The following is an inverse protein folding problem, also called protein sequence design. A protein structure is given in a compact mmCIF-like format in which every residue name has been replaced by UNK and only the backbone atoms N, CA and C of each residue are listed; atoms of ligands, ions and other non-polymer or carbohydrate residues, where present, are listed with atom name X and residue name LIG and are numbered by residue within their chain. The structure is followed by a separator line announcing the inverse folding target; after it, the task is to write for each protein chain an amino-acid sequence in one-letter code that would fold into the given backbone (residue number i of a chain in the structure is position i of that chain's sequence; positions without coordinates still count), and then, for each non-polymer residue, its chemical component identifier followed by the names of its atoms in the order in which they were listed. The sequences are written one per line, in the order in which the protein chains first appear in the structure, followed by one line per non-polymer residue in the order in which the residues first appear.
data_IF_872942570916
#
_entry.id   IF_872942570916
#
_cell.length_a   1.000
_cell.length_b   1.000
_cell.length_c   1.000
_cell.angle_alpha   90.00
_cell.angle_beta   90.00
_cell.angle_gamma   90.00
#
_symmetry.space_group_name_H-M   'P 1'
#
loop_
_entity.id
_entity.type
_entity.pdbx_description
1 polymer ?
#
# COMPACT_ATOMS: atom_id res chain seq x y z
N UNK A 1 18.66 18.35 21.91
CA UNK A 1 17.99 17.92 21.89
C UNK A 1 17.69 16.39 21.33
N UNK A 2 17.46 15.66 22.41
CA UNK A 2 17.53 13.88 21.94
C UNK A 2 16.35 13.64 21.42
N UNK A 3 16.88 13.11 19.91
CA UNK A 3 15.78 12.55 18.78
C UNK A 3 14.73 11.05 19.69
N UNK A 4 13.86 11.41 20.01
CA UNK A 4 13.27 10.21 21.23
C UNK A 4 13.35 9.25 20.20
N UNK A 5 12.96 8.50 18.85
CA UNK A 5 12.58 7.62 18.34
C UNK A 5 13.98 7.12 17.27
N UNK A 6 15.07 6.43 17.96
CA UNK A 6 15.60 5.37 17.45
C UNK A 6 14.89 4.37 17.47
N UNK A 7 14.29 4.17 16.00
CA UNK A 7 14.35 2.69 15.47
C UNK A 7 15.62 2.20 15.82
N UNK A 8 15.46 1.25 16.68
CA UNK A 8 16.90 0.99 17.55
C UNK A 8 17.69 0.31 16.44
N UNK A 9 18.91 0.42 16.13
CA UNK A 9 19.89 0.09 14.62
C UNK A 9 20.23 -1.56 15.32
N UNK A 10 19.49 -2.24 16.37
CA UNK A 10 20.07 -3.51 16.44
C UNK A 10 19.89 -4.37 15.28
N UNK A 11 18.73 -3.84 14.42
CA UNK A 11 19.21 -5.11 13.29
C UNK A 11 20.93 -5.47 12.69
N UNK A 12 21.04 -4.69 13.26
CA UNK A 12 22.71 -3.88 12.37
C UNK A 12 23.97 -5.39 12.91
N UNK A 13 23.32 -5.70 14.08
CA UNK A 13 24.06 -6.97 14.63
C UNK A 13 23.46 -8.34 14.76
N UNK A 14 22.49 -8.38 13.95
CA UNK A 14 21.87 -9.35 13.29
C UNK A 14 22.62 -10.10 12.13
N UNK A 15 22.98 -11.13 12.28
CA UNK A 15 23.74 -12.57 10.65
C UNK A 15 22.78 -11.54 9.60
N UNK A 16 23.71 -11.99 8.10
CA UNK A 16 22.72 -11.43 7.33
C UNK A 16 21.72 -12.64 6.77
N UNK A 17 21.88 -13.34 7.77
CA UNK A 17 21.13 -14.81 6.91
C UNK A 17 19.29 -13.51 7.84
N UNK A 18 19.46 -13.55 9.23
CA UNK A 18 18.18 -12.97 10.04
C UNK A 18 17.71 -11.99 9.61
N UNK A 19 18.69 -10.81 9.10
CA UNK A 19 18.16 -9.77 7.92
C UNK A 19 17.30 -10.34 6.63
N UNK A 20 17.88 -11.25 6.18
CA UNK A 20 16.78 -11.39 5.03
C UNK A 20 15.55 -12.15 5.49
N UNK A 21 15.62 -12.94 6.47
CA UNK A 21 14.55 -13.84 6.99
C UNK A 21 13.57 -12.81 7.50
N UNK A 22 13.99 -12.08 7.94
CA UNK A 22 13.13 -10.74 8.83
C UNK A 22 12.11 -10.22 7.52
N UNK A 23 12.47 -9.91 6.29
CA UNK A 23 11.56 -9.37 5.15
C UNK A 23 11.13 -10.32 4.54
N UNK A 24 11.56 -11.94 4.47
CA UNK A 24 11.10 -13.25 3.49
C UNK A 24 9.74 -13.47 3.53
N UNK A 25 9.07 -12.65 3.11
CA UNK A 25 7.63 -13.20 3.76
C UNK A 25 7.05 -14.32 2.92
N UNK A 26 7.66 -14.74 1.88
CA UNK A 26 7.16 -15.80 0.66
C UNK A 26 7.63 -17.04 1.81
N UNK A 27 9.11 -17.25 1.98
CA UNK A 27 9.62 -17.98 2.56
C UNK A 27 9.14 -18.46 4.06
N UNK A 28 7.83 -17.65 4.76
CA UNK A 28 7.25 -17.35 5.82
C UNK A 28 6.33 -18.14 5.71
N UNK A 29 5.32 -18.23 4.57
CA UNK A 29 3.96 -18.52 4.10
C UNK A 29 3.96 -19.80 2.87
N UNK A 30 4.16 -21.15 3.60
CA UNK A 30 4.09 -22.09 2.86
C UNK A 30 3.21 -22.05 1.50
N UNK A 31 2.04 -21.70 1.90
CA UNK A 31 1.09 -21.50 0.45
C UNK A 31 1.14 -20.41 -0.08
N UNK A 32 1.87 -19.62 -0.03
CA UNK A 32 1.78 -18.40 -1.00
C UNK A 32 1.79 -18.06 -2.12
N UNK A 33 2.36 -19.05 -2.70
CA UNK A 33 2.25 -19.39 -4.24
C UNK A 33 0.97 -19.64 -4.82
N UNK A 34 -0.16 -20.46 -3.80
CA UNK A 34 -1.12 -20.77 -3.82
C UNK A 34 -2.57 -19.92 -3.77
N UNK A 35 -1.84 -18.62 -2.82
CA UNK A 35 -2.63 -17.59 -2.65
C UNK A 35 -2.66 -16.78 -3.52
N UNK A 36 -1.52 -16.44 -3.99
CA UNK A 36 -1.06 -15.72 -5.23
C UNK A 36 -2.07 -16.12 -6.26
N UNK A 37 -1.49 -17.16 -6.71
CA UNK A 37 -2.71 -17.99 -8.21
C UNK A 37 -3.77 -17.40 -7.79
N UNK A 38 -4.34 -17.77 -6.65
CA UNK A 38 -5.87 -17.95 -6.47
C UNK A 38 -6.69 -16.62 -6.73
N UNK A 39 -5.37 -15.20 -5.79
CA UNK A 39 -5.69 -13.67 -6.41
C UNK A 39 -5.92 -13.23 -7.71
N UNK A 40 -4.86 -14.07 -8.10
CA UNK A 40 -4.48 -13.22 -9.54
C UNK A 40 -5.36 -14.06 -10.91
N UNK A 41 -6.18 -15.23 -10.43
CA UNK A 41 -7.24 -15.63 -11.57
C UNK A 41 -8.20 -14.86 -11.08
N UNK A 42 -8.60 -14.93 -9.89
CA UNK A 42 -10.33 -14.14 -9.30
C UNK A 42 -9.98 -12.41 -10.15
N UNK A 43 -8.86 -12.06 -9.40
CA UNK A 43 -8.20 -10.90 -10.52
C UNK A 43 -8.55 -10.55 -11.90
N UNK A 44 -7.40 -11.67 -12.86
CA UNK A 44 -7.94 -11.61 -14.22
C UNK A 44 -9.53 -11.93 -14.69
N UNK A 45 -10.08 -12.57 -14.27
CA UNK A 45 -11.70 -12.64 -14.19
C UNK A 45 -12.95 -11.42 -14.17
N UNK A 46 -12.25 -11.09 -12.80
CA UNK A 46 -12.69 -9.94 -12.36
C UNK A 46 -12.67 -8.56 -13.41
N UNK A 47 -11.61 -8.53 -13.65
CA UNK A 47 -11.04 -7.12 -15.20
C UNK A 47 -11.64 -7.59 -16.46
N UNK A 48 -11.55 -8.83 -16.42
CA UNK A 48 -12.03 -9.05 -17.81
C UNK A 48 -13.58 -9.09 -17.94
N UNK A 49 -13.96 -8.73 -16.81
CA UNK A 49 -15.61 -8.99 -16.97
C UNK A 49 -16.02 -7.10 -16.97
N UNK A 50 -14.93 -6.54 -16.60
CA UNK A 50 -15.06 -4.86 -16.69
C UNK A 50 -13.99 -3.98 -17.29
N UNK A 51 -14.02 -3.95 -18.77
CA UNK A 51 -13.67 -3.77 -19.56
C UNK A 51 -13.32 -2.13 -19.55
N UNK A 52 -14.40 -1.58 -19.24
CA UNK A 52 -14.74 -0.18 -19.60
C UNK A 52 -13.87 0.91 -19.28
N UNK A 53 -12.67 0.54 -18.27
CA UNK A 53 -11.65 1.83 -17.68
C UNK A 53 -10.66 1.12 -17.35
N UNK A 54 -10.10 0.25 -18.42
CA UNK A 54 -8.77 -0.32 -18.22
C UNK A 54 -7.61 0.60 -18.93
N UNK A 55 -6.44 0.25 -18.47
CA UNK A 55 -5.10 0.54 -19.31
C UNK A 55 -4.38 2.19 -19.56
N UNK A 56 -5.57 2.82 -18.96
CA UNK A 56 -5.73 4.24 -18.68
C UNK A 56 -4.23 4.70 -18.28
N UNK A 57 -3.59 5.70 -19.21
CA UNK A 57 -2.46 6.62 -19.17
C UNK A 57 -2.03 7.50 -18.21
N UNK A 58 -1.65 7.57 -17.59
CA UNK A 58 -1.23 8.67 -16.79
C UNK A 58 -0.09 9.79 -16.72
N UNK A 59 0.73 8.76 -17.60
CA UNK A 59 2.40 9.45 -18.33
C UNK A 59 2.98 8.08 -18.79
N UNK A 60 4.11 8.51 -18.98
CA UNK A 60 4.75 8.04 -20.45
C UNK A 60 5.45 6.26 -20.46
N UNK A 61 5.55 6.08 -18.92
CA UNK A 61 6.28 5.05 -18.89
C UNK A 61 5.03 3.67 -19.01
N UNK A 62 5.47 2.69 -19.46
CA UNK A 62 4.60 1.74 -19.70
C UNK A 62 3.13 1.14 -19.07
N UNK A 63 4.44 1.38 -17.28
CA UNK A 63 3.33 1.27 -16.50
C UNK A 63 2.37 1.97 -15.45
N UNK A 64 3.13 3.12 -15.80
CA UNK A 64 1.85 4.34 -15.53
C UNK A 64 0.63 4.27 -16.05
N UNK A 65 -0.05 3.71 -15.57
CA UNK A 65 -1.73 3.60 -16.28
C UNK A 65 -2.45 2.87 -15.23
N UNK A 66 -3.74 3.07 -14.53
CA UNK A 66 -4.61 3.01 -14.46
C UNK A 66 -5.24 1.63 -15.22
N UNK A 67 -6.24 0.95 -13.66
CA UNK A 67 -7.54 0.16 -14.38
C UNK A 67 -8.38 1.14 -13.32
N UNK A 68 -9.58 1.82 -13.59
CA UNK A 68 -10.54 2.49 -12.91
C UNK A 68 -11.62 1.79 -12.97
N UNK A 69 -12.51 1.37 -11.69
CA UNK A 69 -13.91 0.77 -11.50
C UNK A 69 -14.76 1.46 -10.99
N UNK A 70 -15.78 2.65 -11.70
CA UNK A 70 -16.60 3.64 -10.96
C UNK A 70 -17.63 2.60 -10.36
N UNK A 71 -17.81 3.52 -9.37
CA UNK A 71 -18.84 3.28 -8.65
C UNK A 71 -20.24 3.61 -9.50
N UNK A 72 -21.77 2.92 -8.09
CA UNK A 72 -22.94 3.56 -9.36
C UNK A 72 -23.02 5.16 -8.56
N UNK A 73 -22.35 5.60 -7.82
CA UNK A 73 -22.61 6.84 -7.30
C UNK A 73 -21.65 7.82 -7.64
N UNK A 74 -20.87 8.51 -8.74
CA UNK A 74 -19.57 9.31 -8.67
C UNK A 74 -19.15 9.89 -7.40
N UNK A 75 -20.03 10.48 -7.11
CA UNK A 75 -19.60 11.51 -5.80
C UNK A 75 -19.96 10.49 -4.35
N UNK A 76 -19.54 9.18 -4.37
CA UNK A 76 -19.24 8.09 -3.54
C UNK A 76 -17.68 8.14 -3.71
N UNK A 77 -16.98 7.64 -2.31
CA UNK A 77 -15.50 7.54 -2.46
C UNK A 77 -14.70 6.54 -3.34
N UNK A 78 -13.43 6.50 -3.34
CA UNK A 78 -12.84 6.28 -4.41
C UNK A 78 -11.51 5.75 -3.09
N UNK A 79 -11.82 4.05 -3.45
CA UNK A 79 -10.68 3.44 -2.96
C UNK A 79 -9.56 3.50 -3.80
N UNK A 80 -8.73 3.67 -4.05
CA UNK A 80 -7.12 4.20 -4.59
C UNK A 80 -6.36 2.44 -4.02
N UNK A 81 -6.54 1.71 -4.41
CA UNK A 81 -5.78 0.76 -4.15
C UNK A 81 -3.92 0.78 -4.80
N UNK A 82 -3.06 0.77 -3.94
CA UNK A 82 -0.97 0.64 -4.37
C UNK A 82 -0.75 -0.99 -4.01
N UNK A 83 -0.58 -1.65 -5.68
CA UNK A 83 0.06 -2.65 -5.13
C UNK A 83 1.22 -3.19 -3.95
N UNK A 84 1.13 -4.45 -3.93
CA UNK A 84 2.69 -4.56 -3.13
C UNK A 84 4.21 -5.52 -4.18
N UNK A 85 4.92 -6.01 -3.24
CA UNK A 85 5.96 -6.69 -4.12
C UNK A 85 7.40 -5.72 -4.31
N UNK A 86 7.63 -5.92 -2.91
CA UNK A 86 8.63 -5.04 -2.92
C UNK A 86 8.89 -3.97 -3.95
N UNK A 87 8.61 -3.21 -4.63
CA UNK A 87 8.99 -2.00 -5.40
C UNK A 87 9.87 -2.75 -6.83
N UNK A 88 9.19 -4.10 -6.69
CA UNK A 88 10.26 -4.90 -7.48
C UNK A 88 9.33 -6.22 -8.21
N UNK A 89 7.89 -5.99 -8.15
CA UNK A 89 7.56 -7.65 -8.75
C UNK A 89 6.00 -6.68 -8.63
N UNK A 90 5.22 -7.93 -9.54
CA UNK A 90 3.42 -7.60 -9.44
C UNK A 90 3.36 -6.36 -10.35
N UNK A 91 1.88 -6.53 -10.58
CA UNK A 91 1.02 -5.76 -11.56
C UNK A 91 0.05 -5.53 -11.07
N UNK A 92 -0.67 -4.07 -11.19
CA UNK A 92 -1.82 -3.34 -10.93
C UNK A 92 -3.16 -4.82 -11.46
N UNK A 93 -3.03 -5.03 -12.10
CA UNK A 93 -3.70 -6.39 -12.94
C UNK A 93 -3.86 -7.37 -11.85
N UNK A 94 -3.32 -7.92 -11.47
CA UNK A 94 -2.69 -9.23 -10.52
C UNK A 94 -3.74 -8.78 -9.41
N UNK A 95 -4.37 -7.83 -8.99
CA UNK A 95 -5.04 -7.17 -7.89
C UNK A 95 -6.21 -6.63 -8.29
N UNK A 96 -6.77 -6.38 -9.43
CA UNK A 96 -8.04 -6.32 -9.65
C UNK A 96 -9.34 -6.93 -8.80
N UNK A 97 -9.37 -7.74 -8.08
CA UNK A 97 -10.48 -8.44 -7.37
C UNK A 97 -10.25 -7.70 -6.14
N UNK A 98 -9.33 -6.48 -5.71
CA UNK A 98 -9.61 -5.83 -4.32
C UNK A 98 -10.87 -4.78 -4.86
N UNK A 99 -11.26 -4.46 -5.80
CA UNK A 99 -11.90 -3.19 -5.91
C UNK A 99 -13.30 -3.58 -5.92
N UNK A 100 -13.50 -5.35 -5.69
CA UNK A 100 -15.04 -6.07 -5.15
C UNK A 100 -15.45 -5.08 -4.35
N UNK A 101 -14.43 -5.18 -3.03
CA UNK A 101 -15.42 -4.83 -2.17
C UNK A 101 -16.03 -3.22 -1.76
N UNK A 102 -14.90 -2.48 -2.48
CA UNK A 102 -15.45 -0.79 -2.77
C UNK A 102 -16.57 -0.54 -3.54
N UNK A 103 -16.73 -1.56 -4.70
CA UNK A 103 -17.78 -1.48 -5.35
C UNK A 103 -19.30 -2.26 -5.06
N UNK A 104 -18.85 -3.24 -3.98
CA UNK A 104 -20.10 -3.51 -3.21
C UNK A 104 -20.75 -2.32 -1.84
N UNK A 105 -20.10 -1.37 -1.62
CA UNK A 105 -20.25 -0.64 -0.62
C UNK A 105 -20.54 0.85 -1.74
N UNK A 106 -20.83 0.46 -3.02
CA UNK A 106 -21.02 1.69 -4.08
C UNK A 106 -20.33 2.51 -4.15
N UNK A 107 -18.65 2.56 -3.54
CA UNK A 107 -17.46 3.46 -3.88
C UNK A 107 -17.50 2.95 -4.99
N UNK A 108 -16.51 4.06 -5.26
CA UNK A 108 -15.50 3.61 -6.89
C UNK A 108 -13.93 3.24 -6.15
N UNK A 109 -13.38 2.19 -7.38
CA UNK A 109 -11.91 1.57 -7.33
C UNK A 109 -11.29 2.29 -8.06
N UNK A 110 -9.71 2.24 -7.76
CA UNK A 110 -9.07 2.68 -8.81
C UNK A 110 -7.31 2.01 -8.66
N UNK A 111 -6.93 1.34 -9.67
CA UNK A 111 -5.52 0.69 -9.32
C UNK A 111 -4.67 1.74 -10.11
N UNK A 112 -3.76 1.61 -9.41
CA UNK A 112 -2.42 2.31 -10.06
C UNK A 112 -1.61 1.36 -10.81
N UNK A 113 -0.80 1.44 -11.95
CA UNK A 113 0.52 0.58 -12.04
C UNK A 113 1.46 1.63 -11.55
N UNK A 114 2.54 1.31 -11.45
CA UNK A 114 4.34 1.78 -11.15
C UNK A 114 5.04 1.26 -11.52
N UNK A 115 6.63 1.96 -12.33
CA UNK A 115 7.45 0.86 -12.83
C UNK A 115 8.41 0.96 -11.96
N UNK A 116 9.18 -0.50 -11.71
CA UNK A 116 9.60 -1.29 -10.88
C UNK A 116 11.17 -1.29 -10.63
N UNK A 117 11.43 -1.27 -9.30
CA UNK A 117 12.91 -1.45 -9.62
C UNK A 117 14.05 -2.59 -9.86
N UNK A 118 14.55 -2.45 -10.18
CA UNK A 118 15.87 -1.48 -10.82
C UNK A 118 15.54 -0.31 -11.62
N UNK A 119 14.60 -0.18 -13.13
CA UNK A 119 14.17 -0.12 -13.46
C UNK A 119 13.67 1.67 -12.99
N UNK A 120 13.31 1.57 -12.01
CA UNK A 120 12.93 3.33 -11.28
C UNK A 120 13.65 2.79 -10.06
N UNK A 121 14.42 4.29 -9.52
CA UNK A 121 14.40 4.56 -8.06
C UNK A 121 13.27 4.51 -7.37
N UNK A 122 13.30 4.29 -6.10
CA UNK A 122 12.65 4.36 -4.94
C UNK A 122 11.74 5.89 -5.12
N UNK A 123 12.72 6.81 -5.27
CA UNK A 123 12.15 8.73 -5.06
C UNK A 123 11.39 8.44 -6.60
N UNK A 124 11.81 7.87 -8.02
CA UNK A 124 10.63 7.49 -8.90
C UNK A 124 9.68 7.20 -8.82
N UNK A 125 9.08 6.36 -8.16
CA UNK A 125 8.24 4.71 -7.89
C UNK A 125 7.16 6.01 -6.99
N UNK A 126 7.52 6.49 -6.32
CA UNK A 126 7.31 7.73 -5.29
C UNK A 126 6.45 8.73 -6.19
N UNK A 127 7.12 9.56 -6.29
CA UNK A 127 6.61 10.61 -7.86
C UNK A 127 5.34 10.20 -9.00
N UNK A 128 5.54 8.84 -9.22
CA UNK A 128 4.99 8.43 -10.14
C UNK A 128 3.35 8.41 -9.66
N UNK A 129 3.33 7.36 -8.03
CA UNK A 129 2.41 7.53 -7.44
C UNK A 129 1.56 8.58 -7.25
N UNK A 130 2.46 10.00 -6.71
CA UNK A 130 2.11 11.56 -6.90
C UNK A 130 1.26 11.79 -8.44
N UNK A 131 1.86 11.74 -9.57
CA UNK A 131 1.90 11.95 -10.68
C UNK A 131 0.12 11.08 -10.50
N UNK A 132 0.01 10.04 -10.67
CA UNK A 132 -1.40 8.92 -10.44
C UNK A 132 -2.20 9.89 -9.80
N UNK A 133 -2.24 10.06 -8.42
CA UNK A 133 -2.95 10.89 -7.92
C UNK A 133 -3.57 12.26 -7.89
N UNK A 134 -2.51 13.17 -8.99
CA UNK A 134 -2.53 14.32 -9.25
C UNK A 134 -3.73 13.95 -10.92
N UNK A 135 -3.42 13.24 -11.63
CA UNK A 135 -3.73 12.27 -12.62
C UNK A 135 -5.70 12.15 -12.27
N UNK A 136 -5.67 11.74 -11.35
CA UNK A 136 -6.98 11.10 -10.73
C UNK A 136 -7.73 12.13 -10.49
N UNK A 137 -7.73 12.85 -9.44
CA UNK A 137 -8.26 14.49 -9.00
C UNK A 137 -8.84 15.44 -10.27
N UNK A 138 -7.90 15.37 -11.76
CA UNK A 138 -8.30 15.93 -12.60
C UNK A 138 -9.24 15.67 -13.39
N UNK A 139 -8.60 14.04 -13.39
CA UNK A 139 -9.76 13.60 -15.02
C UNK A 139 -10.83 12.37 -14.39
N UNK A 140 -10.72 12.02 -13.15
CA UNK A 140 -11.51 11.03 -12.43
C UNK A 140 -13.08 11.18 -12.77
N UNK A 141 -13.72 12.68 -12.63
CA UNK A 141 -14.87 13.33 -12.98
C UNK A 141 -15.52 12.79 -14.78
N UNK A 142 -14.33 12.90 -15.25
CA UNK A 142 -14.74 12.34 -16.49
C UNK A 142 -15.21 10.67 -16.80
N UNK A 143 -15.20 10.37 -15.57
CA UNK A 143 -14.73 8.58 -15.60
C UNK A 143 -15.45 8.23 -14.50
N UNK A 144 -16.16 8.94 -14.17
CA UNK A 144 -17.21 8.82 -12.77
C UNK A 144 -16.36 8.67 -11.52
N UNK A 145 -15.87 9.33 -11.25
CA UNK A 145 -14.92 8.76 -10.08
C UNK A 145 -14.64 10.79 -9.22
N UNK A 146 -15.59 11.05 -8.46
CA UNK A 146 -15.80 12.72 -8.46
C UNK A 146 -15.28 12.42 -7.06
N UNK A 147 -15.36 11.08 -5.72
CA UNK A 147 -15.60 11.39 -4.69
C UNK A 147 -14.39 11.56 -3.87
N UNK A 148 -14.89 11.66 -2.36
CA UNK A 148 -13.26 11.51 -1.84
C UNK A 148 -12.11 10.36 -2.06
N UNK A 149 -11.24 10.32 -2.28
CA UNK A 149 -9.99 9.87 -2.26
C UNK A 149 -9.36 9.14 -1.19
N UNK A 150 -9.23 7.89 -0.73
CA UNK A 150 -8.89 6.50 0.39
C UNK A 150 -8.26 6.61 -0.10
N UNK A 151 -6.74 6.15 -0.22
CA UNK A 151 -5.56 5.53 -0.89
C UNK A 151 -5.30 4.15 0.11
N UNK A 152 -5.21 3.19 -0.08
CA UNK A 152 -4.78 1.86 0.06
C UNK A 152 -3.65 1.11 -0.69
N UNK A 153 -2.78 0.34 0.35
CA UNK A 153 -2.06 -0.47 -0.19
C UNK A 153 -1.68 -1.23 0.47
N UNK A 154 -0.92 -2.58 -0.27
CA UNK A 154 -0.29 -3.72 0.72
C UNK A 154 1.33 -4.11 0.37
N UNK A 155 1.65 -3.76 1.55
CA UNK A 155 3.32 -4.18 1.76
C UNK A 155 3.90 -3.05 1.40
N UNK A 156 4.98 -3.01 0.38
CA UNK A 156 5.22 -1.83 -0.79
C UNK A 156 4.09 -0.83 -0.62
N UNK A 157 3.14 -1.46 -1.02
CA UNK A 157 1.90 -0.38 -1.16
C UNK A 157 1.35 -0.08 -0.27
N UNK A 158 1.29 -0.63 0.90
CA UNK A 158 1.37 0.32 1.99
C UNK A 158 2.23 0.72 2.94
N UNK A 159 3.62 0.87 2.26
CA UNK A 159 4.79 2.17 2.30
C UNK A 159 3.88 3.11 1.57
N UNK A 160 4.03 2.93 0.17
CA UNK A 160 3.50 4.21 -0.75
C UNK A 160 2.02 4.82 -0.40
N UNK A 161 1.36 4.28 0.13
CA UNK A 161 0.24 4.51 0.66
C UNK A 161 0.48 5.69 1.79
N UNK A 162 1.19 5.29 2.49
CA UNK A 162 1.56 5.66 4.01
C UNK A 162 2.07 7.06 3.66
N UNK A 163 3.06 7.07 2.49
CA UNK A 163 4.12 8.53 2.05
C UNK A 163 2.52 9.52 0.78
N UNK A 164 1.75 8.89 0.56
CA UNK A 164 0.36 9.38 -0.39
C UNK A 164 -0.16 9.94 0.18
N UNK A 165 -0.48 9.58 1.74
CA UNK A 165 -1.56 10.38 2.65
C UNK A 165 -1.31 11.82 2.91
N UNK A 166 -0.15 12.39 2.38
CA UNK A 166 0.67 13.75 2.43
C UNK A 166 -0.10 14.10 0.76
N UNK A 167 -0.28 14.02 0.39
CA UNK A 167 -0.84 14.17 -1.43
C UNK A 167 -2.30 15.15 -0.82
N UNK A 168 -2.27 16.24 -1.77
CA UNK A 168 -3.58 17.34 -1.65
C UNK A 168 -4.95 16.75 -1.44
N UNK A 169 -4.89 15.34 -3.02
CA UNK A 169 -5.94 14.70 -2.87
C UNK A 169 -6.35 13.70 -2.60
N UNK A 170 -5.93 13.71 -1.53
CA UNK A 170 -6.10 12.42 -0.14
C UNK A 170 -6.49 12.45 0.87
N UNK A 171 -7.87 11.86 0.86
CA UNK A 171 -8.60 12.17 2.47
C UNK A 171 -7.89 11.71 3.23
N UNK A 172 -7.80 10.50 3.31
CA UNK A 172 -8.07 9.06 4.29
C UNK A 172 -6.82 8.26 3.12
N UNK A 173 -6.07 7.64 4.53
CA UNK A 173 -5.63 5.85 3.83
C UNK A 173 -5.74 4.83 4.89
N UNK A 174 -5.66 3.89 4.40
CA UNK A 174 -5.66 2.51 4.16
C UNK A 174 -3.61 1.74 4.38
N UNK A 175 -2.81 1.52 5.31
CA UNK A 175 -1.90 1.33 5.17
C UNK A 175 -1.31 -0.59 5.55
N UNK A 176 -1.61 -1.32 5.16
CA UNK A 176 -1.83 -2.83 5.29
C UNK A 176 0.04 -3.46 4.85
N UNK A 177 0.56 -3.97 6.28
CA UNK A 177 1.57 -4.82 6.12
C UNK A 177 2.71 -4.20 5.87
N UNK A 178 2.98 -2.39 5.81
CA UNK A 178 3.95 -1.62 5.29
C UNK A 178 4.85 -1.89 6.09
N UNK A 179 6.30 -1.48 4.76
CA UNK A 179 7.98 -1.15 5.31
C UNK A 179 7.60 0.21 5.63
N UNK A 180 7.30 1.17 6.77
CA UNK A 180 7.44 1.94 7.21
C UNK A 180 8.91 3.05 7.62
N UNK A 181 10.16 2.20 7.97
CA UNK A 181 11.16 2.30 7.97
C UNK A 181 12.47 1.20 6.69
N UNK A 182 12.87 1.74 6.06
CA UNK A 182 13.68 1.59 5.25
C UNK A 182 15.17 1.36 5.36
N UNK A 183 15.48 1.99 6.72
CA UNK A 183 17.15 1.35 6.89
C UNK A 183 17.22 -0.19 7.03
N UNK A 184 16.60 -0.63 7.09
CA UNK A 184 16.90 -2.19 7.47
C UNK A 184 16.86 -2.69 6.07
N UNK A 185 16.20 -2.23 5.33
CA UNK A 185 16.02 -2.95 3.52
C UNK A 185 17.47 -3.09 3.08
N UNK A 186 18.23 -1.41 3.02
CA UNK A 186 19.77 -1.53 2.56
C UNK A 186 20.55 -2.77 2.91
N UNK A 187 20.26 -3.07 3.88
CA UNK A 187 21.35 -4.25 4.66
C UNK A 187 20.51 -6.18 4.63
N UNK A 188 19.74 -5.85 3.55
CA UNK A 188 18.72 -7.21 3.23
C UNK A 188 19.32 -7.61 1.38
N UNK A 189 18.82 -8.86 0.61
CA UNK A 189 18.91 -9.47 -0.13
C UNK A 189 18.05 -8.33 -1.19
N UNK A 190 17.21 -7.43 -0.88
CA UNK A 190 16.33 -6.67 -1.31
C UNK A 190 16.85 -5.63 -2.45
N UNK A 191 17.53 -4.79 -1.22
CA UNK A 191 18.76 -3.56 -1.64
C UNK A 191 19.37 -3.91 -2.68
N UNK A 192 19.93 -5.33 -3.19
CA UNK A 192 20.39 -5.47 -5.18
C UNK A 192 19.98 -4.77 -6.33
N UNK A 193 18.24 -4.69 -6.11
CA UNK A 193 17.63 -3.74 -7.33
C UNK A 193 16.86 -2.54 -6.60
N UNK A 194 17.04 -2.60 -5.47
CA UNK A 194 16.26 -1.15 -4.68
C UNK A 194 17.56 -0.27 -4.83
N UNK A 195 19.56 -0.12 -4.67
CA UNK A 195 20.00 0.37 -4.57
C UNK A 195 19.93 1.73 -3.59
N UNK A 196 19.03 1.99 -2.18
CA UNK A 196 18.28 2.64 -1.86
C UNK A 196 19.79 3.47 -1.16
N UNK A 197 19.46 4.82 -1.48
CA UNK A 197 20.73 5.72 -0.87
C UNK A 197 20.04 6.58 0.35
N UNK A 198 21.11 7.09 0.95
CA UNK A 198 20.91 7.44 2.85
C UNK A 198 19.24 8.23 2.50
N UNK A 199 19.58 9.20 1.36
CA UNK A 199 18.53 10.33 1.56
C UNK A 199 17.03 9.52 1.14
N UNK A 200 17.29 8.51 0.28
CA UNK A 200 15.84 7.64 0.25
C UNK A 200 14.95 7.36 1.51
N UNK A 201 16.13 6.62 2.35
CA UNK A 201 15.97 6.15 3.55
C UNK A 201 15.24 7.20 4.76
N UNK A 202 16.20 8.87 4.31
CA UNK A 202 15.53 9.19 5.27
C UNK A 202 14.01 9.99 4.12
N UNK A 203 14.16 10.40 3.35
CA UNK A 203 13.21 11.11 2.79
C UNK A 203 11.40 10.36 2.81
N UNK A 204 12.05 8.78 2.69
CA UNK A 204 10.87 7.75 2.08
C UNK A 204 10.41 6.84 3.14
N UNK A 205 11.17 6.96 4.65
CA UNK A 205 10.89 6.44 5.51
C UNK A 205 9.43 6.97 6.36
N UNK A 206 8.06 6.30 6.40
CA UNK A 206 7.35 7.28 6.88
C UNK A 206 7.50 7.60 8.47
N UNK A 207 8.17 6.76 8.83
CA UNK A 207 8.37 7.07 10.25
C UNK A 207 9.81 8.10 10.71
N UNK A 208 9.60 8.36 9.57
CA UNK A 208 11.34 9.73 9.11
C UNK A 208 10.88 11.14 9.07
N UNK A 209 9.49 10.68 8.92
CA UNK A 209 8.98 12.34 8.02
C UNK A 209 8.09 12.92 9.45
N UNK A 210 7.44 14.29 8.89
CA UNK A 210 6.72 15.00 10.13
C UNK A 210 5.47 13.77 9.98
N UNK A 211 4.63 13.67 10.84
CA UNK A 211 3.33 13.24 11.23
C UNK A 211 2.35 14.01 9.87
N UNK A 212 2.12 13.38 9.35
CA UNK A 212 0.35 13.63 8.51
C UNK A 212 -0.64 13.09 9.02
N UNK A 213 -1.14 14.94 9.61
CA UNK A 213 -2.92 15.45 10.14
C UNK A 213 -3.77 14.62 9.36
N UNK A 214 -3.47 13.06 8.91
CA UNK A 214 -4.70 12.98 7.91
C UNK A 214 -5.11 11.61 8.70
N UNK A 215 -6.42 11.20 8.86
CA UNK A 215 -6.79 9.51 8.91
C UNK A 215 -6.22 8.52 7.98
N UNK A 216 -5.39 7.45 9.09
CA UNK A 216 -4.32 6.71 8.10
C UNK A 216 -4.92 5.27 9.03
N UNK A 217 -5.46 3.99 9.25
CA UNK A 217 -5.63 3.07 9.72
C UNK A 217 -4.55 2.37 9.02
N UNK A 218 -3.87 2.20 10.03
CA UNK A 218 -2.70 1.05 10.13
C UNK A 218 -3.10 -0.69 10.31
N UNK A 219 -2.92 -0.97 8.71
CA UNK A 219 -3.26 -2.63 9.31
C UNK A 219 -2.61 -3.85 9.24
N UNK A 220 -2.47 -4.64 9.84
CA UNK A 220 -1.28 -5.92 9.11
C UNK A 220 -1.68 -7.36 10.03
N UNK A 221 -1.19 -8.59 9.27
CA UNK A 221 -1.78 -9.69 9.76
C UNK A 221 -1.08 -9.90 11.14
N UNK A 222 -2.13 -10.53 11.66
CA UNK A 222 -2.31 -11.11 13.18
C UNK A 222 -0.95 -12.53 13.05
N UNK A 223 -1.03 -13.05 12.16
CA UNK A 223 0.60 -14.37 11.65
C UNK A 223 1.59 -14.03 10.78
N UNK A 224 2.13 -12.71 10.43
CA UNK A 224 3.15 -12.45 9.63
C UNK A 224 4.29 -12.21 10.71
N UNK A 225 5.10 -11.95 9.58
CA UNK A 225 6.57 -11.87 10.17
C UNK A 225 6.67 -10.97 11.09
N UNK A 226 7.34 -10.97 12.39
CA UNK A 226 7.11 -10.43 13.72
C UNK A 226 8.11 -8.81 13.12
N UNK A 227 8.69 -8.79 11.81
CA UNK A 227 9.23 -7.40 11.81
C UNK A 227 8.17 -6.31 10.93
N UNK A 228 7.34 -7.44 10.50
CA UNK A 228 5.86 -6.03 9.92
C UNK A 228 5.43 -5.92 10.70
N UNK A 229 4.90 -6.69 11.75
CA UNK A 229 3.74 -6.22 12.87
C UNK A 229 5.02 -5.15 14.01
N UNK A 230 6.29 -5.07 13.71
CA UNK A 230 6.73 -4.26 14.53
C UNK A 230 6.80 -3.08 13.88
N UNK A 231 7.27 -2.92 12.57
CA UNK A 231 7.14 -2.08 12.06
C UNK A 231 5.79 -0.94 12.09
N UNK A 232 4.70 -1.69 11.38
CA UNK A 232 3.28 -1.51 11.88
C UNK A 232 2.68 -0.67 12.91
N UNK A 233 3.63 -1.05 13.83
CA UNK A 233 3.37 -0.63 15.80
C UNK A 233 3.68 0.30 16.12
N UNK A 234 5.38 0.31 15.51
CA UNK A 234 5.74 1.67 15.72
C UNK A 234 5.48 2.50 14.86
N UNK A 235 5.03 2.24 13.59
CA UNK A 235 4.70 3.55 12.85
C UNK A 235 3.35 3.97 13.64
N UNK A 236 2.53 3.31 13.79
CA UNK A 236 1.38 3.74 14.48
C UNK A 236 1.29 4.71 15.78
N UNK A 237 2.72 4.22 16.56
CA UNK A 237 3.14 4.94 17.84
C UNK A 237 3.18 6.37 17.71
N UNK A 238 3.68 6.40 16.97
CA UNK A 238 4.61 8.26 16.28
C UNK A 238 3.42 8.94 16.16
N UNK A 239 2.69 7.97 15.06
CA UNK A 239 1.17 8.74 14.82
C UNK A 239 0.58 8.87 16.26
N UNK A 240 0.22 8.59 17.17
CA UNK A 240 -0.53 8.58 18.10
C UNK A 240 -0.18 9.47 19.21
N UNK A 241 1.58 9.34 19.45
CA UNK A 241 1.93 10.31 20.15
C UNK A 241 1.88 11.82 19.79
N UNK A 242 1.49 11.92 18.32
CA UNK A 242 2.04 13.03 17.84
C UNK A 242 -0.40 14.03 17.29
N UNK A 243 -0.69 12.72 18.22
CA UNK A 243 -2.31 12.95 18.26
C UNK A 243 -2.98 12.55 16.85
N UNK A 244 -2.44 11.98 15.90
CA UNK A 244 -3.09 11.81 14.49
C UNK A 244 -3.77 10.93 14.41
N UNK A 245 -5.04 11.20 13.87
CA UNK A 245 -6.21 10.02 13.43
C UNK A 245 -6.02 8.81 13.00
N UNK A 246 -6.58 7.58 13.28
CA UNK A 246 -6.51 6.74 12.45
C UNK A 246 -6.37 5.20 13.59
N UNK A 247 -6.75 4.13 13.09
CA UNK A 247 -6.39 3.17 14.36
C UNK A 247 -5.44 1.82 13.68
N UNK A 248 -4.95 1.12 14.65
CA UNK A 248 -4.23 -0.04 14.65
C UNK A 248 -5.40 -1.15 14.70
N UNK A 249 -5.05 -2.13 13.90
CA UNK A 249 -6.01 -3.11 13.13
C UNK A 249 -5.37 -4.28 12.82
N UNK A 250 -4.89 -5.29 13.70
CA UNK A 250 -4.24 -6.46 13.63
C UNK A 250 -5.30 -7.19 13.05
N UNK A 251 -5.20 -8.32 12.08
CA UNK A 251 -6.35 -9.29 11.35
C UNK A 251 -5.75 -10.37 11.84
N UNK A 252 -6.52 -11.04 12.95
CA UNK A 252 -5.76 -12.07 13.80
C UNK A 252 -6.10 -13.39 12.75
N UNK A 253 -4.93 -13.95 12.72
CA UNK A 253 -4.44 -15.03 12.02
C UNK A 253 -4.07 -15.36 10.73
N UNK A 254 -4.33 -13.81 9.84
CA UNK A 254 -4.11 -13.62 8.56
C UNK A 254 -2.40 -13.47 8.58
N UNK A 255 -2.13 -14.26 7.55
CA UNK A 255 -0.56 -13.73 7.20
C UNK A 255 -0.46 -12.67 6.47
N UNK A 256 0.88 -12.48 5.97
CA UNK A 256 1.53 -11.44 4.91
C UNK A 256 0.11 -11.30 3.91
N UNK A 257 -0.23 -12.41 3.20
CA UNK A 257 -1.30 -12.36 1.88
C UNK A 257 -2.28 -12.96 2.03
N UNK A 258 -3.09 -13.29 2.86
CA UNK A 258 -4.28 -13.14 3.77
C UNK A 258 -5.23 -11.99 4.34
N UNK A 259 -4.52 -11.09 4.68
CA UNK A 259 -4.75 -9.85 4.87
C UNK A 259 -5.37 -9.34 3.51
N UNK A 260 -5.06 -9.37 2.72
CA UNK A 260 -6.00 -8.41 1.76
C UNK A 260 -7.29 -9.17 1.43
N UNK A 261 -7.74 -10.18 1.88
CA UNK A 261 -8.92 -10.53 1.92
C UNK A 261 -10.08 -10.20 2.32
N UNK A 262 -9.42 -9.17 3.60
CA UNK A 262 -9.79 -8.45 4.31
C UNK A 262 -10.58 -7.40 3.72
N UNK A 263 -10.20 -7.00 2.13
CA UNK A 263 -10.90 -5.63 1.42
C UNK A 263 -11.50 -6.41 0.11
N UNK A 264 -11.91 -7.23 -0.45
CA UNK A 264 -12.56 -8.25 -1.21
C UNK A 264 -13.66 -8.92 -1.10
N UNK A 265 -13.68 -9.42 0.39
CA UNK A 265 -14.79 -9.67 0.94
C UNK A 265 -15.82 -8.25 1.44
N UNK A 266 -16.98 -8.51 1.05
CA UNK A 266 -18.10 -7.64 0.84
C UNK A 266 -18.06 -6.83 2.46
N UNK A 267 -18.83 -8.54 3.63
CA UNK A 267 -18.46 -7.95 4.99
C UNK A 267 -16.49 -7.66 5.52
N UNK A 268 -16.31 -7.37 4.61
CA UNK A 268 -14.41 -7.08 5.17
C UNK A 268 -14.64 -6.39 5.94
N UNK A 269 -13.53 -6.45 7.33
CA UNK A 269 -13.02 -5.20 8.26
C UNK A 269 -11.96 -4.34 7.55
N UNK A 270 -11.50 -3.95 6.74
CA UNK A 270 -10.77 -3.10 5.98
C UNK A 270 -11.72 -1.91 5.13
N UNK A 271 -12.61 -2.60 4.07
CA UNK A 271 -13.53 -1.94 3.35
C UNK A 271 -14.64 -1.38 4.49
N UNK A 272 -14.71 -1.16 5.96
CA UNK A 272 -15.41 -1.16 6.75
C UNK A 272 -14.50 0.33 7.84
N UNK A 273 -13.42 -0.44 7.84
CA UNK A 273 -12.38 0.65 8.62
C UNK A 273 -12.19 2.24 7.40
N UNK A 274 -12.53 1.60 6.27
CA UNK A 274 -12.26 2.88 4.82
C UNK A 274 -13.07 3.75 5.13
N UNK A 275 -14.45 3.35 5.28
CA UNK A 275 -15.87 3.94 5.78
C UNK A 275 -15.05 4.74 6.92
N UNK A 276 -14.84 4.45 7.82
CA UNK A 276 -15.05 5.09 8.90
C UNK A 276 -14.40 5.92 9.22
N UNK A 277 -12.93 6.11 8.54
CA UNK A 277 -11.84 6.98 8.31
C UNK A 277 -12.65 8.71 7.75
N UNK A 278 -13.83 8.57 6.95
CA UNK A 278 -14.35 9.37 6.46
C UNK A 278 -15.35 10.67 7.01
N UNK A 279 -15.37 9.40 8.57
CA UNK A 279 -16.70 10.18 9.62
C UNK A 279 -15.65 11.26 10.17
#
# INVERSE_FOLDING_TARGET
MSTPYAFAEGWRYWAQKERDDAYNNTGMVPDSAQQIAARNALSAEFRAARAGHLDLPYGEAEREKWDLYPGADPAAPCLVFIHGGYWQRNRREDFAILAQGALAMGWSAALPGYTLAPDASLTAITWQVSRALDWLAANGPAHGIAGPIVVSGWSAGGHLAALAAEHPAVTAAVAMSGIYELAPIRDTYLDEKLRLTEQEVADLSPIRRPVVQKPIAIVYGGAELPELRRQSRVFHRIRAEAQAPGPLIPIPGADHFRVLESLWNIDGALTRAAAELLR
#
